data_IF_333541650741
#
_entry.id   IF_333541650741
#
_cell.length_a   1.000
_cell.length_b   1.000
_cell.length_c   1.000
_cell.angle_alpha   90.00
_cell.angle_beta   90.00
_cell.angle_gamma   90.00
#
_symmetry.space_group_name_H-M   'P 1'
#
loop_
_entity.id
_entity.type
_entity.pdbx_description
1 polymer ?
#
# COMPACT_ATOMS: atom_id res chain seq x y z
N UNK A 1 43.74 -29.68 -29.25
CA UNK A 1 42.38 -30.07 -28.05
C UNK A 1 41.73 -28.27 -28.25
N UNK A 2 40.67 -27.92 -29.37
CA UNK A 2 40.55 -26.66 -29.15
C UNK A 2 39.05 -26.18 -27.98
N UNK A 3 39.76 -25.47 -26.90
CA UNK A 3 38.21 -25.42 -26.15
C UNK A 3 37.38 -23.79 -26.84
N UNK A 4 36.61 -24.25 -27.24
CA UNK A 4 35.97 -22.77 -27.41
C UNK A 4 35.02 -22.39 -26.34
N UNK A 5 35.64 -21.50 -25.50
CA UNK A 5 34.85 -20.50 -24.46
C UNK A 5 33.62 -20.03 -24.87
N UNK A 6 32.60 -20.25 -25.27
CA UNK A 6 31.44 -19.84 -25.61
C UNK A 6 31.21 -18.69 -24.64
N UNK A 7 31.45 -17.48 -24.54
CA UNK A 7 30.75 -16.28 -24.00
C UNK A 7 29.12 -15.82 -24.27
N UNK A 8 28.60 -16.40 -23.36
CA UNK A 8 27.24 -15.95 -22.67
C UNK A 8 27.38 -14.42 -22.27
N UNK A 9 27.32 -13.62 -23.12
CA UNK A 9 26.43 -12.78 -23.07
C UNK A 9 25.52 -12.45 -22.36
N UNK A 10 25.26 -12.85 -21.00
CA UNK A 10 24.16 -12.63 -20.18
C UNK A 10 23.50 -10.99 -20.57
N UNK A 11 22.60 -10.65 -21.42
CA UNK A 11 22.07 -9.37 -21.41
C UNK A 11 21.09 -9.43 -20.14
N UNK A 12 22.23 -8.53 -19.17
CA UNK A 12 20.75 -8.21 -18.19
C UNK A 12 20.26 -7.11 -18.37
N UNK A 13 19.33 -7.57 -18.61
CA UNK A 13 17.89 -7.09 -18.89
C UNK A 13 17.14 -6.06 -17.33
N UNK A 14 18.07 -5.09 -17.22
CA UNK A 14 18.07 -4.10 -16.34
C UNK A 14 15.98 -4.13 -15.58
N UNK A 15 16.24 -4.32 -14.74
CA UNK A 15 15.00 -4.22 -14.15
C UNK A 15 14.58 -2.31 -13.97
N UNK A 16 13.39 -1.93 -13.85
CA UNK A 16 12.91 -0.66 -13.75
C UNK A 16 12.54 -0.53 -12.08
N UNK A 17 13.42 0.78 -12.11
CA UNK A 17 13.22 1.41 -10.33
C UNK A 17 12.35 3.02 -10.43
N UNK A 18 11.92 2.75 -9.54
CA UNK A 18 11.30 4.30 -9.22
C UNK A 18 11.01 4.44 -7.63
N UNK A 19 11.94 5.99 -7.58
CA UNK A 19 11.80 6.23 -6.45
C UNK A 19 10.81 7.51 -6.31
N UNK A 20 10.59 8.25 -5.34
CA UNK A 20 9.19 9.32 -4.66
C UNK A 20 8.65 9.33 -3.36
N UNK A 21 7.35 10.24 -3.35
CA UNK A 21 7.11 9.80 -2.06
C UNK A 21 5.36 9.71 -2.01
N UNK A 22 4.99 9.27 -0.71
CA UNK A 22 3.73 8.87 -1.05
C UNK A 22 2.98 9.60 0.06
N UNK A 23 2.30 10.92 0.32
CA UNK A 23 1.33 11.75 1.37
C UNK A 23 0.24 10.52 1.71
N UNK A 24 -0.13 10.33 2.66
CA UNK A 24 -1.54 9.85 3.16
C UNK A 24 -1.94 10.94 3.89
N UNK A 25 -3.73 10.68 4.07
CA UNK A 25 -4.00 11.26 5.28
C UNK A 25 -5.58 10.72 5.44
N UNK A 26 -6.31 10.26 6.56
CA UNK A 26 -7.19 9.18 6.93
C UNK A 26 -8.48 10.08 7.69
N UNK A 27 -9.28 10.33 8.08
CA UNK A 27 -9.55 10.85 9.23
C UNK A 27 -11.30 9.61 8.80
N UNK A 28 -11.42 9.44 10.20
CA UNK A 28 -12.26 8.43 10.67
C UNK A 28 -13.33 9.01 11.76
N UNK A 29 -14.78 8.62 12.03
CA UNK A 29 -15.40 8.88 12.63
C UNK A 29 -16.23 7.74 12.89
N UNK A 30 -16.60 7.41 14.28
CA UNK A 30 -17.68 6.46 14.80
C UNK A 30 -19.12 7.57 14.71
N UNK A 31 -19.79 6.75 13.51
CA UNK A 31 -21.63 7.16 13.64
C UNK A 31 -22.10 6.79 14.84
N UNK A 32 -22.13 5.05 14.94
CA UNK A 32 -22.37 4.51 16.18
C UNK A 32 -21.53 3.47 17.25
N UNK A 33 -21.41 2.73 18.69
CA UNK A 33 -20.70 2.15 18.51
C UNK A 33 -20.19 0.58 17.52
N UNK A 34 -21.15 0.24 16.94
CA UNK A 34 -20.40 -1.00 15.99
C UNK A 34 -20.58 0.15 14.16
N UNK A 35 -20.74 1.34 13.67
CA UNK A 35 -20.60 1.78 12.40
C UNK A 35 -19.33 2.69 12.62
N UNK A 36 -18.73 2.90 11.92
CA UNK A 36 -18.22 4.01 11.44
C UNK A 36 -17.75 4.47 10.06
N UNK A 37 -17.22 5.70 9.79
CA UNK A 37 -16.91 5.98 8.19
C UNK A 37 -15.67 6.42 8.33
N UNK A 38 -14.79 6.20 7.64
CA UNK A 38 -13.24 6.65 6.96
C UNK A 38 -13.35 6.96 5.61
N UNK A 39 -12.74 8.13 5.35
CA UNK A 39 -12.26 8.75 4.55
C UNK A 39 -10.35 9.09 4.28
N UNK A 40 -10.23 8.83 3.27
CA UNK A 40 -8.89 8.49 3.14
C UNK A 40 -8.62 9.22 1.45
N UNK A 41 -7.13 10.06 1.38
CA UNK A 41 -5.99 9.88 0.66
C UNK A 41 -5.06 9.97 0.81
N UNK A 42 -4.57 9.32 -0.41
CA UNK A 42 -2.94 8.87 -1.04
C UNK A 42 -2.85 9.22 -2.03
N UNK A 43 -1.39 9.53 -2.54
CA UNK A 43 -0.74 10.31 -3.49
C UNK A 43 0.36 9.96 -3.80
N UNK A 44 0.78 9.34 -5.00
CA UNK A 44 2.24 9.31 -5.39
C UNK A 44 2.89 10.27 -6.06
N UNK A 45 3.75 10.19 -5.78
CA UNK A 45 4.78 11.20 -6.58
C UNK A 45 5.96 10.71 -7.41
N UNK A 46 6.42 10.72 -8.56
CA UNK A 46 7.58 10.32 -8.66
C UNK A 46 8.40 11.16 -8.74
N UNK A 47 10.06 10.82 -8.60
CA UNK A 47 11.26 11.58 -8.24
C UNK A 47 11.83 11.57 -9.09
N UNK A 48 12.63 9.99 -9.61
CA UNK A 48 13.16 9.34 -10.03
C UNK A 48 12.73 7.85 -10.74
N UNK A 49 13.22 7.86 -12.39
CA UNK A 49 12.96 6.73 -13.04
C UNK A 49 13.74 5.77 -13.61
N UNK A 50 14.32 4.72 -13.27
CA UNK A 50 15.52 4.47 -14.56
C UNK A 50 14.93 4.36 -15.81
N UNK A 51 14.14 4.27 -16.16
CA UNK A 51 13.81 4.24 -17.98
C UNK A 51 13.99 5.70 -18.11
N UNK A 52 14.00 6.73 -17.44
CA UNK A 52 14.58 8.35 -17.78
C UNK A 52 15.52 8.29 -18.74
N UNK A 53 15.75 8.40 -19.76
CA UNK A 53 17.22 8.51 -20.55
C UNK A 53 17.91 9.39 -19.85
N UNK A 54 17.68 10.74 -19.37
CA UNK A 54 18.64 11.77 -19.13
C UNK A 54 19.30 11.16 -17.57
N UNK A 55 18.48 10.47 -16.43
CA UNK A 55 18.41 9.78 -14.68
C UNK A 55 18.72 10.73 -14.41
N UNK A 56 18.29 12.30 -14.84
CA UNK A 56 17.58 13.13 -13.92
C UNK A 56 16.52 13.22 -13.20
N UNK A 57 16.58 14.17 -11.69
CA UNK A 57 15.56 13.75 -11.19
C UNK A 57 14.27 14.89 -11.86
N UNK A 58 12.89 14.29 -11.95
CA UNK A 58 11.79 14.69 -12.45
C UNK A 58 10.80 14.24 -12.08
N UNK A 59 10.05 15.36 -11.16
CA UNK A 59 8.97 15.31 -10.84
C UNK A 59 7.55 14.88 -11.28
N UNK A 60 6.72 13.92 -11.42
CA UNK A 60 5.80 12.92 -11.93
C UNK A 60 4.74 12.84 -10.70
N UNK A 61 3.29 13.30 -11.26
CA UNK A 61 2.63 13.06 -9.98
C UNK A 61 1.89 11.92 -10.97
N UNK A 62 2.14 10.85 -9.95
CA UNK A 62 1.51 9.59 -10.68
C UNK A 62 0.15 9.15 -10.29
N UNK A 63 0.19 9.15 -9.69
CA UNK A 63 -2.26 9.29 -9.19
C UNK A 63 -2.56 9.69 -7.49
N UNK A 64 -3.51 9.92 -7.38
CA UNK A 64 -4.16 10.73 -6.65
C UNK A 64 -5.45 9.52 -6.37
N UNK A 65 -5.31 8.96 -5.14
CA UNK A 65 -6.63 7.70 -4.54
C UNK A 65 -7.20 8.29 -3.57
N UNK A 66 -8.79 8.96 -4.19
CA UNK A 66 -10.20 9.36 -2.93
C UNK A 66 -10.65 7.97 -2.38
N UNK A 67 -10.58 7.80 -1.25
CA UNK A 67 -11.27 6.42 -0.38
C UNK A 67 -12.40 7.01 0.23
N UNK A 68 -13.51 6.19 0.48
CA UNK A 68 -14.37 6.20 1.34
C UNK A 68 -15.12 4.73 1.71
N UNK A 69 -14.96 4.68 2.73
CA UNK A 69 -15.23 2.93 3.54
C UNK A 69 -16.45 3.76 4.60
N UNK A 70 -17.40 2.75 4.52
CA UNK A 70 -18.64 2.42 5.85
C UNK A 70 -17.96 0.91 6.35
N UNK A 71 -17.60 1.29 7.68
CA UNK A 71 -17.24 -0.19 8.28
C UNK A 71 -18.25 -0.39 9.72
N UNK A 72 -18.32 -1.78 9.89
CA UNK A 72 -19.18 -2.44 10.83
C UNK A 72 -18.32 -3.35 11.74
N UNK A 73 -17.99 -3.32 13.00
CA UNK A 73 -17.23 -4.00 13.91
C UNK A 73 -18.81 -4.91 14.46
N UNK A 74 -18.11 -5.83 14.31
CA UNK A 74 -19.05 -7.60 14.64
C UNK A 74 -17.87 -7.92 15.91
N UNK A 75 -16.78 -7.36 15.98
CA UNK A 75 -16.20 -7.82 17.55
C UNK A 75 -15.03 -7.13 17.93
N UNK A 76 -14.64 -6.71 19.35
CA UNK A 76 -13.46 -6.22 19.42
C UNK A 76 -12.12 -6.01 18.20
N UNK A 77 -12.14 -7.28 17.76
CA UNK A 77 -11.21 -7.93 16.88
C UNK A 77 -11.20 -7.88 15.50
N UNK A 78 -12.61 -7.75 15.07
CA UNK A 78 -13.03 -8.03 13.64
C UNK A 78 -14.23 -6.97 13.18
N UNK A 79 -13.36 -6.34 11.92
CA UNK A 79 -14.08 -5.22 11.31
C UNK A 79 -14.23 -5.53 9.91
N UNK A 80 -15.62 -5.45 8.89
CA UNK A 80 -15.72 -5.64 7.99
C UNK A 80 -16.03 -4.15 7.46
N UNK A 81 -15.12 -3.79 6.21
CA UNK A 81 -15.65 -2.33 5.56
C UNK A 81 -15.78 -2.74 3.92
N UNK A 82 -16.70 -1.91 3.51
CA UNK A 82 -17.29 -1.52 2.08
C UNK A 82 -16.63 -0.26 1.78
N UNK A 83 -16.18 -0.08 0.80
CA UNK A 83 -15.39 0.96 0.38
C UNK A 83 -15.89 1.58 -1.25
N UNK A 84 -15.27 2.29 -1.63
CA UNK A 84 -15.51 2.95 -2.76
C UNK A 84 -14.08 3.53 -3.15
N UNK A 85 -13.13 3.88 -4.17
CA UNK A 85 -12.07 4.97 -4.55
C UNK A 85 -12.41 5.59 -5.58
N UNK A 86 -12.19 6.54 -5.87
CA UNK A 86 -11.99 7.44 -6.94
C UNK A 86 -10.69 7.52 -6.96
N UNK A 87 -9.70 7.42 -8.35
CA UNK A 87 -8.45 7.46 -8.92
C UNK A 87 -8.24 8.16 -9.80
N UNK A 88 -7.36 9.60 -8.96
CA UNK A 88 -6.92 11.00 -10.41
C UNK A 88 -5.79 9.83 -10.74
N UNK A 89 -5.10 10.22 -12.21
CA UNK A 89 -4.13 10.08 -12.58
C UNK A 89 -4.01 10.33 -13.90
N UNK A 90 -3.04 10.31 -14.95
CA UNK A 90 -2.85 11.17 -16.16
C UNK A 90 -3.34 9.99 -16.81
N UNK A 91 -4.21 10.39 -17.98
CA UNK A 91 -4.67 9.66 -19.19
C UNK A 91 -6.39 9.25 -18.70
N UNK A 92 -6.56 8.19 -17.77
CA UNK A 92 -7.43 7.79 -17.37
C UNK A 92 -7.85 8.03 -15.97
N UNK A 93 -9.04 8.38 -15.34
CA UNK A 93 -9.49 8.97 -13.74
C UNK A 93 -10.37 6.58 -14.01
N UNK A 94 -10.03 6.32 -12.65
CA UNK A 94 -10.55 4.83 -12.53
C UNK A 94 -11.25 5.00 -11.26
N UNK A 95 -12.69 4.15 -11.47
CA UNK A 95 -13.59 3.86 -10.34
C UNK A 95 -13.11 2.50 -9.73
N UNK A 96 -13.25 2.31 -8.21
CA UNK A 96 -12.83 1.07 -7.76
C UNK A 96 -14.24 0.72 -6.80
N UNK A 97 -14.94 -0.27 -6.24
CA UNK A 97 -15.44 -0.77 -5.42
C UNK A 97 -14.53 -1.71 -4.56
N UNK A 98 -14.46 -1.71 -3.14
CA UNK A 98 -13.32 -2.65 -2.20
C UNK A 98 -14.38 -2.97 -0.83
N UNK A 99 -14.01 -4.54 -1.04
CA UNK A 99 -14.86 -4.97 0.20
C UNK A 99 -13.49 -5.62 1.41
N UNK A 100 -13.37 -5.22 2.37
CA UNK A 100 -12.35 -5.32 3.42
C UNK A 100 -13.04 -6.52 4.27
N UNK A 101 -12.03 -7.33 4.95
CA UNK A 101 -12.39 -7.46 6.71
C UNK A 101 -10.76 -7.54 7.20
N UNK A 102 -10.76 -6.66 8.49
CA UNK A 102 -10.14 -6.67 9.24
C UNK A 102 -9.71 -7.41 10.97
N UNK A 103 -8.65 -8.27 11.08
CA UNK A 103 -8.80 -8.57 11.99
C UNK A 103 -7.68 -7.91 12.93
N UNK A 104 -7.64 -7.77 14.38
CA UNK A 104 -6.69 -7.81 15.62
C UNK A 104 -6.58 -8.61 15.78
N UNK A 105 -5.22 -8.92 16.47
CA UNK A 105 -4.70 -9.78 17.33
C UNK A 105 -3.75 -9.24 18.22
N UNK A 106 -4.19 -8.76 19.18
CA UNK A 106 -3.17 -8.04 20.58
C UNK A 106 -2.58 -9.13 20.95
N UNK A 107 -1.42 -8.78 21.67
CA UNK A 107 -0.27 -9.36 22.65
C UNK A 107 0.05 -8.64 23.82
N UNK A 108 1.09 -9.01 24.65
CA UNK A 108 1.48 -7.95 25.51
C UNK A 108 2.09 -6.69 25.16
N UNK A 109 3.16 -7.12 24.41
CA UNK A 109 3.72 -5.98 23.95
C UNK A 109 4.13 -5.56 22.12
N UNK A 110 2.66 -6.46 21.72
CA UNK A 110 2.68 -6.23 19.93
C UNK A 110 1.25 -6.35 19.68
N UNK A 111 0.53 -5.79 18.42
CA UNK A 111 -0.78 -5.63 18.05
C UNK A 111 0.16 -5.88 16.54
N UNK A 112 -1.32 -6.92 15.92
CA UNK A 112 -0.62 -7.85 14.49
C UNK A 112 -2.12 -7.49 13.73
N UNK A 113 -2.06 -6.62 12.96
CA UNK A 113 -3.55 -6.36 12.03
C UNK A 113 -3.16 -7.40 10.67
N UNK A 114 -4.03 -7.95 10.77
CA UNK A 114 -4.72 -8.93 9.26
C UNK A 114 -5.59 -8.15 8.81
N UNK A 115 -5.52 -8.15 7.11
CA UNK A 115 -6.28 -7.53 6.21
C UNK A 115 -6.48 -8.33 5.21
N UNK A 116 -7.75 -8.43 4.48
CA UNK A 116 -8.23 -9.27 3.44
C UNK A 116 -8.97 -8.25 3.32
N UNK A 117 -8.76 -8.09 1.20
CA UNK A 117 -9.31 -6.95 0.57
C UNK A 117 -9.55 -7.90 -0.89
N UNK A 118 -10.52 -7.64 -1.36
CA UNK A 118 -10.87 -7.56 -2.79
C UNK A 118 -11.41 -6.25 -3.50
N UNK A 119 -10.80 -6.36 -4.49
CA UNK A 119 -10.68 -4.40 -5.03
C UNK A 119 -11.34 -5.02 -6.58
N UNK A 120 -12.40 -4.19 -7.30
CA UNK A 120 -12.81 -4.34 -8.36
C UNK A 120 -12.56 -2.85 -8.72
N UNK A 121 -11.58 -2.92 -9.95
CA UNK A 121 -11.46 -1.25 -10.68
C UNK A 121 -11.87 -1.48 -12.25
N UNK A 122 -12.90 -0.36 -12.31
CA UNK A 122 -13.65 0.33 -13.27
C UNK A 122 -12.91 1.12 -14.62
N UNK A 123 -12.35 0.97 -15.73
CA UNK A 123 -12.09 1.39 -16.92
C UNK A 123 -12.83 1.61 -17.64
N UNK A 124 -13.18 2.99 -18.22
CA UNK A 124 -13.84 3.15 -19.42
C UNK A 124 -13.52 2.29 -20.60
N UNK A 125 -12.38 1.92 -20.89
CA UNK A 125 -12.20 1.33 -22.47
C UNK A 125 -11.08 0.08 -21.96
N UNK A 126 -11.40 -0.15 -21.04
CA UNK A 126 -10.76 -2.03 -20.55
C UNK A 126 -11.31 -2.85 -19.39
N UNK A 127 -10.63 -4.17 -19.90
CA UNK A 127 -11.64 -4.95 -18.80
C UNK A 127 -11.29 -5.08 -17.53
N UNK A 128 -12.81 -5.27 -16.65
CA UNK A 128 -12.74 -5.19 -15.08
C UNK A 128 -11.04 -5.95 -14.88
N UNK A 129 -10.39 -5.34 -13.81
CA UNK A 129 -8.94 -5.73 -13.02
C UNK A 129 -9.79 -5.82 -12.08
N UNK A 130 -9.60 -7.10 -11.60
CA UNK A 130 -9.64 -7.82 -9.66
C UNK A 130 -8.51 -8.45 -9.41
N UNK A 131 -8.43 -7.75 -7.85
CA UNK A 131 -7.40 -7.97 -6.98
C UNK A 131 -8.09 -8.32 -5.74
N UNK A 132 -7.18 -9.20 -5.60
CA UNK A 132 -7.09 -9.74 -3.88
C UNK A 132 -5.52 -9.57 -3.24
N UNK A 133 -6.17 -9.36 -2.11
CA UNK A 133 -4.89 -8.48 -1.15
C UNK A 133 -4.88 -9.01 0.24
N UNK A 134 -3.91 -9.66 0.49
CA UNK A 134 -3.83 -10.11 2.14
C UNK A 134 -2.27 -9.37 2.47
N UNK A 135 -2.72 -8.33 3.84
CA UNK A 135 -2.02 -7.69 4.60
C UNK A 135 -1.90 -7.85 5.87
N UNK A 136 -0.73 -8.06 6.00
CA UNK A 136 0.16 -8.15 7.53
C UNK A 136 0.78 -7.03 8.50
N UNK A 137 -0.02 -6.18 8.75
CA UNK A 137 1.15 -5.24 10.09
C UNK A 137 0.80 -5.56 10.87
N UNK A 138 2.24 -5.30 11.48
CA UNK A 138 2.77 -5.57 12.83
C UNK A 138 2.85 -3.80 13.77
N UNK A 139 2.26 -3.43 14.66
CA UNK A 139 2.84 -2.53 15.30
C UNK A 139 3.68 -2.72 17.17
N UNK A 140 4.97 -2.39 16.74
CA UNK A 140 5.73 -2.59 18.22
C UNK A 140 5.51 -1.01 19.05
N UNK A 141 5.64 -1.02 19.96
CA UNK A 141 5.60 0.22 20.90
C UNK A 141 7.09 0.18 21.56
N UNK A 142 8.34 1.28 21.41
CA UNK A 142 9.45 1.25 21.19
C UNK A 142 9.45 2.07 22.88
N UNK A 143 8.61 2.32 23.42
CA UNK A 143 8.63 2.97 25.23
C UNK A 143 7.32 2.13 26.17
N UNK A 144 8.21 0.94 26.69
CA UNK A 144 7.10 0.60 27.39
C UNK A 144 6.47 -0.86 26.91
N UNK A 145 5.30 -1.50 27.36
CA UNK A 145 4.57 -2.60 26.94
C UNK A 145 3.16 -2.42 25.95
N UNK A 146 3.07 -1.21 26.48
CA UNK A 146 1.54 -0.92 25.82
C UNK A 146 2.05 0.66 25.00
N UNK A 147 1.13 1.02 23.86
CA UNK A 147 1.23 2.14 23.50
C UNK A 147 0.69 2.85 23.64
N UNK A 148 1.01 4.48 24.46
CA UNK A 148 0.38 5.21 25.38
C UNK A 148 0.02 6.80 24.70
N UNK A 149 -0.52 7.73 24.88
CA UNK A 149 -0.31 9.06 24.01
C UNK A 149 1.15 9.39 24.30
N UNK A 150 1.83 9.95 23.47
CA UNK A 150 2.98 10.79 23.31
C UNK A 150 4.02 9.86 22.77
N UNK A 151 3.67 8.32 22.98
CA UNK A 151 4.84 7.98 22.50
C UNK A 151 5.38 7.45 21.04
N UNK A 152 6.21 6.80 20.57
CA UNK A 152 6.36 6.08 19.45
C UNK A 152 6.25 4.75 18.98
N UNK A 153 6.01 4.04 17.90
CA UNK A 153 6.45 2.54 17.83
C UNK A 153 6.82 2.31 16.70
N UNK A 154 7.11 1.33 16.04
CA UNK A 154 7.73 0.92 15.02
C UNK A 154 6.40 0.16 14.38
N UNK A 155 5.94 0.67 12.83
CA UNK A 155 5.55 0.05 12.05
C UNK A 155 5.96 -0.81 11.24
N UNK A 156 5.83 -2.50 10.68
CA UNK A 156 6.52 -2.90 9.68
C UNK A 156 5.00 -3.57 9.50
N UNK A 157 5.14 -3.49 7.96
CA UNK A 157 4.19 -4.34 6.95
C UNK A 157 4.58 -5.04 5.80
N UNK A 158 3.64 -6.04 5.37
CA UNK A 158 4.06 -6.99 3.89
C UNK A 158 2.42 -6.96 3.54
N UNK A 159 1.95 -6.63 2.13
CA UNK A 159 0.80 -7.03 1.76
C UNK A 159 1.51 -7.51 0.22
N UNK A 160 0.81 -8.73 0.22
CA UNK A 160 0.81 -9.39 -1.30
C UNK A 160 -0.19 -9.44 -2.29
N UNK A 161 -0.34 -8.86 -3.00
CA UNK A 161 -1.43 -8.39 -4.03
C UNK A 161 -1.61 -9.28 -5.16
N UNK A 162 -3.12 -10.19 -5.56
CA UNK A 162 -3.21 -10.76 -6.57
C UNK A 162 -3.63 -10.10 -7.72
N UNK A 163 -3.24 -10.31 -9.02
CA UNK A 163 -4.36 -9.22 -9.71
C UNK A 163 -4.82 -10.02 -11.16
N UNK A 164 -5.78 -9.94 -11.92
CA UNK A 164 -6.30 -10.40 -12.57
C UNK A 164 -7.25 -9.56 -13.32
N UNK A 165 -6.89 -9.23 -15.09
CA UNK A 165 -7.31 -8.86 -15.61
C UNK A 165 -7.36 -9.42 -17.34
N UNK A 166 -8.57 -9.51 -17.53
CA UNK A 166 -8.72 -10.63 -18.78
C UNK A 166 -7.90 -11.88 -18.56
N UNK A 167 -7.23 -12.36 -19.12
CA UNK A 167 -6.39 -13.54 -19.25
C UNK A 167 -5.14 -13.46 -18.83
N UNK A 168 -4.69 -12.32 -18.31
CA UNK A 168 -3.33 -11.70 -17.85
C UNK A 168 -3.83 -11.86 -16.35
N UNK A 169 -2.77 -12.45 -15.61
CA UNK A 169 -2.99 -11.99 -13.76
C UNK A 169 -1.47 -11.54 -13.52
N UNK A 170 -1.44 -10.92 -11.94
CA UNK A 170 -0.43 -10.38 -12.05
C UNK A 170 0.23 -10.89 -10.43
N UNK A 171 1.18 -10.70 -9.61
CA UNK A 171 1.90 -10.76 -8.25
C UNK A 171 2.71 -9.53 -8.05
N UNK A 172 1.96 -8.79 -7.16
CA UNK A 172 2.80 -7.48 -6.30
C UNK A 172 3.15 -7.84 -5.15
N UNK A 173 4.24 -7.30 -4.66
CA UNK A 173 4.18 -7.40 -2.98
C UNK A 173 4.78 -5.93 -2.60
N UNK A 174 4.28 -5.44 -1.25
CA UNK A 174 4.64 -4.41 -1.05
C UNK A 174 5.11 -4.68 1.05
N UNK A 175 6.65 -3.69 0.86
CA UNK A 175 6.66 -3.98 2.48
C UNK A 175 6.98 -2.80 2.68
N UNK A 176 6.80 -2.19 4.17
CA UNK A 176 6.73 -0.86 4.45
C UNK A 176 7.00 -1.17 5.89
N UNK A 177 7.94 -0.33 6.16
CA UNK A 177 8.83 0.10 7.35
C UNK A 177 8.61 1.81 7.92
N UNK A 178 7.85 2.14 9.19
CA UNK A 178 7.54 3.17 9.56
C UNK A 178 7.87 3.54 10.88
N UNK A 179 8.36 4.51 11.00
CA UNK A 179 8.34 5.38 12.62
C UNK A 179 7.26 5.95 12.73
N UNK A 180 6.22 5.39 13.98
CA UNK A 180 5.18 6.22 14.02
C UNK A 180 4.99 7.05 15.76
N UNK A 181 4.48 7.74 15.46
CA UNK A 181 4.55 9.14 16.90
C UNK A 181 2.34 9.00 16.84
N UNK A 182 2.74 8.51 17.91
CA UNK A 182 0.79 8.37 18.83
C UNK A 182 0.87 9.58 20.01
N UNK A 183 0.13 10.51 19.04
CA UNK A 183 0.32 11.98 19.86
C UNK A 183 -0.73 11.70 20.98
N UNK A 184 -2.30 10.91 20.77
CA UNK A 184 -3.50 10.87 21.45
C UNK A 184 -4.22 9.97 20.58
N UNK A 185 -5.37 9.28 21.35
CA UNK A 185 -6.23 8.41 20.69
C UNK A 185 -6.81 8.39 19.54
N UNK A 186 -6.71 9.52 19.23
CA UNK A 186 -7.31 10.39 18.40
C UNK A 186 -6.32 10.81 16.67
N UNK A 187 -5.20 10.77 17.40
CA UNK A 187 -4.35 11.52 16.29
C UNK A 187 -3.04 10.78 16.46
N UNK A 188 -2.80 10.07 15.20
CA UNK A 188 -1.11 9.16 14.35
C UNK A 188 -0.35 10.31 13.69
N UNK A 189 0.65 10.15 13.52
CA UNK A 189 1.59 10.18 12.64
C UNK A 189 2.91 9.38 12.23
N UNK A 190 2.51 8.83 10.76
CA UNK A 190 3.70 7.60 10.78
C UNK A 190 4.53 8.41 9.75
N UNK A 191 5.77 7.96 9.22
CA UNK A 191 6.81 8.45 8.65
C UNK A 191 7.88 6.87 8.13
N UNK A 192 8.16 6.68 6.88
CA UNK A 192 8.68 5.82 6.55
C UNK A 192 8.81 5.15 5.22
N UNK A 193 9.05 4.42 4.93
CA UNK A 193 9.54 3.98 3.03
C UNK A 193 8.35 2.84 3.07
N UNK A 194 8.28 2.71 1.81
CA UNK A 194 6.97 1.56 1.24
C UNK A 194 7.57 0.86 -0.07
N UNK A 195 8.12 0.21 -0.35
CA UNK A 195 9.16 -0.73 -0.82
C UNK A 195 8.12 -2.07 -1.83
N UNK A 196 7.73 -1.31 -3.12
CA UNK A 196 6.94 -2.20 -3.96
C UNK A 196 7.48 -2.98 -4.84
N UNK A 197 7.46 -4.27 -5.46
CA UNK A 197 7.49 -5.40 -6.30
C UNK A 197 6.44 -5.59 -7.39
N UNK A 198 6.39 -5.52 -8.75
CA UNK A 198 5.44 -6.11 -9.18
C UNK A 198 6.04 -6.85 -10.51
N UNK A 199 5.12 -7.01 -11.90
CA UNK A 199 5.54 -7.60 -12.87
C UNK A 199 6.28 -9.01 -12.88
N UNK A 200 5.54 -9.65 -11.39
CA UNK A 200 6.27 -11.22 -11.07
C UNK A 200 5.73 -12.00 -12.45
N UNK A 201 4.76 -12.06 -12.93
CA UNK A 201 3.86 -13.33 -13.73
C UNK A 201 3.76 -12.77 -15.12
N UNK A 202 3.98 -11.52 -15.37
CA UNK A 202 3.74 -11.03 -16.68
C UNK A 202 5.51 -10.49 -17.38
N UNK A 203 6.05 -10.53 -16.98
CA UNK A 203 7.28 -9.70 -17.89
C UNK A 203 8.49 -10.44 -16.93
N UNK A 204 10.18 -10.59 -17.67
CA UNK A 204 11.05 -11.48 -17.36
C UNK A 204 11.54 -10.13 -16.41
N UNK A 205 11.25 -9.31 -16.66
CA UNK A 205 12.28 -7.86 -15.52
C UNK A 205 10.99 -7.76 -14.69
N UNK A 206 11.39 -7.16 -12.80
CA UNK A 206 10.72 -6.67 -12.23
C UNK A 206 10.49 -4.90 -12.46
N UNK A 207 9.20 -4.80 -11.61
CA UNK A 207 9.39 -3.38 -11.39
C UNK A 207 9.04 -2.69 -10.08
N UNK A 208 10.51 -2.40 -9.19
CA UNK A 208 10.74 -2.17 -8.57
C UNK A 208 10.46 -0.23 -7.98
N UNK A 209 9.50 -0.30 -6.85
CA UNK A 209 8.94 1.21 -6.84
C UNK A 209 9.36 1.68 -4.89
N UNK A 210 10.31 2.08 -4.68
CA UNK A 210 10.39 2.72 -3.59
C UNK A 210 9.89 4.28 -3.17
N UNK A 211 9.22 4.32 -1.64
CA UNK A 211 8.41 5.39 -1.49
C UNK A 211 8.54 5.94 -0.19
N UNK A 212 9.35 7.47 0.00
CA UNK A 212 9.05 7.75 0.86
C UNK A 212 8.21 8.61 1.58
N UNK A 213 7.52 7.33 3.03
CA UNK A 213 5.93 7.79 3.02
C UNK A 213 5.67 8.82 4.33
N UNK A 214 4.84 9.43 4.35
CA UNK A 214 4.25 10.23 5.20
C UNK A 214 2.45 10.23 5.27
N UNK A 215 2.46 9.74 6.64
CA UNK A 215 0.85 9.52 6.79
C UNK A 215 0.91 10.06 8.19
N UNK A 216 -0.96 10.71 7.99
CA UNK A 216 -1.52 11.02 8.90
C UNK A 216 -3.04 10.49 9.23
N UNK A 217 -3.16 10.14 10.53
CA UNK A 217 -3.97 9.40 10.69
C UNK A 217 -5.49 10.20 11.81
N UNK A 218 -6.21 10.21 11.70
CA UNK A 218 -7.35 10.97 12.35
C UNK A 218 -8.34 10.68 12.45
N UNK A 219 -8.75 10.20 14.15
CA UNK A 219 -9.99 9.60 14.73
C UNK A 219 -10.99 10.33 15.22
N UNK A 220 -12.59 10.72 14.90
CA UNK A 220 -13.29 11.75 15.82
C UNK A 220 -14.27 10.72 16.68
#
# INVERSE_FOLDING_TARGET
MVCILGSFSAQAQSDRFIFGFFPEASLSYKLSEKYSVTHKVESQHGLYDSNNLNEELEYEHSLTDLQSFIGRRFSPFVKVDIGYQYRIEEGENTHRTIQQVSILQRASFYRIGHRIRIDETFFKDAPLLFRARYRLKGQIPLQGLSLDPGEKYLAVSNELIYMIQSSEDDLENRFAVSLGFYFDDKNKFEVGLDYRTDDYLVEDKFRHRLWFKIGYYKSL
#
